data_IF_248797448443
#
_entry.id   IF_248797448443
#
_cell.length_a   1.000
_cell.length_b   1.000
_cell.length_c   1.000
_cell.angle_alpha   90.00
_cell.angle_beta   90.00
_cell.angle_gamma   90.00
#
_symmetry.space_group_name_H-M   'P 1'
#
loop_
_entity.id
_entity.type
_entity.pdbx_description
1 polymer ?
#
# COMPACT_ATOMS: atom_id res chain seq x y z
N UNK A 1 6.85 2.41 31.31
CA UNK A 1 6.92 3.39 29.51
C UNK A 1 7.99 3.33 28.67
N UNK A 2 8.07 3.16 27.66
CA UNK A 2 8.88 3.45 27.18
C UNK A 2 9.00 4.86 26.70
N UNK A 3 10.41 5.84 26.41
CA UNK A 3 9.83 7.03 26.31
C UNK A 3 9.71 7.27 25.08
N UNK A 4 9.41 8.65 24.31
CA UNK A 4 9.31 8.71 23.01
C UNK A 4 10.28 8.74 22.86
N UNK A 5 11.39 9.26 23.09
CA UNK A 5 12.96 9.67 22.67
C UNK A 5 13.62 8.12 21.93
N UNK A 6 13.32 6.95 23.21
CA UNK A 6 13.74 5.46 23.15
C UNK A 6 12.64 5.11 22.00
N UNK A 7 11.71 5.42 21.44
CA UNK A 7 10.80 4.98 20.41
C UNK A 7 11.10 5.30 19.10
N UNK A 8 11.43 6.50 19.43
CA UNK A 8 12.02 7.28 17.88
C UNK A 8 13.54 7.14 17.81
N UNK A 9 14.50 6.64 18.34
CA UNK A 9 16.02 5.86 18.35
C UNK A 9 15.64 4.86 17.49
N UNK A 10 14.56 4.05 17.55
CA UNK A 10 14.43 2.89 16.84
C UNK A 10 13.91 2.75 15.43
N UNK A 11 13.52 4.13 15.26
CA UNK A 11 13.20 4.33 14.23
C UNK A 11 13.63 3.94 12.84
N UNK A 12 13.82 3.69 11.83
CA UNK A 12 14.62 3.42 10.64
C UNK A 12 14.42 4.71 10.00
N UNK A 13 15.20 6.09 9.73
CA UNK A 13 14.52 7.34 8.82
C UNK A 13 14.84 7.27 7.71
N UNK A 14 14.87 7.48 6.95
CA UNK A 14 14.38 7.42 5.14
C UNK A 14 13.68 8.22 4.42
N UNK A 15 12.90 8.18 3.74
CA UNK A 15 12.35 8.69 2.75
C UNK A 15 12.07 10.26 3.26
N UNK A 16 12.65 11.43 2.52
CA UNK A 16 12.29 13.09 2.45
C UNK A 16 11.90 13.43 1.55
N UNK A 17 10.82 14.27 1.38
CA UNK A 17 10.24 15.19 0.48
C UNK A 17 8.61 15.88 0.48
N UNK A 18 8.57 16.37 -0.55
CA UNK A 18 7.35 17.12 -0.52
C UNK A 18 6.08 16.45 -1.73
N UNK A 19 4.82 16.99 -1.40
CA UNK A 19 3.92 16.77 -2.42
C UNK A 19 4.18 17.19 -3.44
N UNK A 20 4.03 17.11 -4.75
CA UNK A 20 4.36 17.94 -5.75
C UNK A 20 3.02 18.09 -6.40
N UNK A 21 2.58 18.97 -7.14
CA UNK A 21 1.34 19.97 -7.38
C UNK A 21 0.94 18.76 -8.70
N UNK A 22 1.60 17.95 -9.16
CA UNK A 22 0.88 16.92 -10.13
C UNK A 22 0.39 15.61 -9.62
N UNK A 23 0.80 15.14 -8.53
CA UNK A 23 0.46 13.94 -6.87
C UNK A 23 -1.00 14.26 -6.65
N UNK A 24 -1.00 15.93 -6.47
CA UNK A 24 -2.50 15.67 -5.61
C UNK A 24 -4.10 15.66 -6.34
N UNK A 25 -4.71 15.40 -6.15
CA UNK A 25 -6.22 15.42 -6.62
C UNK A 25 -7.20 16.83 -7.14
N UNK A 26 -8.82 16.04 -7.08
CA UNK A 26 -8.77 17.69 -7.70
C UNK A 26 -9.30 18.32 -6.58
N UNK A 27 -9.48 17.98 -5.04
CA UNK A 27 -8.97 18.59 -3.88
C UNK A 27 -8.05 19.42 -3.19
N UNK A 28 -7.16 18.71 -4.09
CA UNK A 28 -5.73 19.97 -4.06
C UNK A 28 -5.13 18.92 -2.75
N UNK A 29 -5.26 17.82 -2.17
CA UNK A 29 -4.26 16.87 -1.68
C UNK A 29 -4.02 15.89 -2.05
N UNK A 30 -3.15 15.31 -1.92
CA UNK A 30 -1.72 14.21 -2.00
C UNK A 30 -2.84 12.87 -2.80
N UNK A 31 -2.70 12.36 -3.61
CA UNK A 31 -3.37 11.28 -3.85
C UNK A 31 -3.31 9.96 -3.34
N UNK A 32 -3.63 9.00 -2.80
CA UNK A 32 -3.60 8.13 -1.74
C UNK A 32 -2.58 6.93 -2.65
N UNK A 33 -2.36 7.07 -3.51
CA UNK A 33 -1.41 6.20 -4.60
C UNK A 33 0.01 6.69 -4.24
N UNK A 34 0.29 7.84 -3.94
CA UNK A 34 1.61 8.36 -3.76
C UNK A 34 2.19 8.49 -2.13
N UNK A 35 0.84 7.87 -1.57
CA UNK A 35 1.36 7.37 -0.19
C UNK A 35 2.09 6.23 -0.41
N UNK A 36 1.33 5.52 -0.84
CA UNK A 36 1.75 4.37 -1.74
C UNK A 36 3.26 4.23 -2.08
N UNK A 37 3.42 4.81 -3.14
CA UNK A 37 4.57 5.64 -3.81
C UNK A 37 5.67 5.86 -2.45
N UNK A 38 5.88 6.40 -1.87
CA UNK A 38 6.41 6.99 -0.55
C UNK A 38 6.87 6.13 0.37
N UNK A 39 5.71 4.82 0.58
CA UNK A 39 5.86 3.66 1.54
C UNK A 39 6.54 2.80 0.65
N UNK A 40 6.95 2.56 -1.12
CA UNK A 40 7.77 1.81 -1.34
C UNK A 40 9.84 2.51 -1.50
N UNK A 41 9.23 4.04 -1.07
CA UNK A 41 10.63 4.81 -1.13
C UNK A 41 11.28 4.49 0.13
N UNK A 42 10.13 3.87 1.12
CA UNK A 42 10.79 4.04 2.50
C UNK A 42 11.31 2.67 2.55
N UNK A 43 11.05 1.79 2.02
CA UNK A 43 11.38 0.29 2.33
C UNK A 43 12.62 0.26 1.61
N UNK A 44 13.01 0.89 0.64
CA UNK A 44 14.27 0.97 0.75
C UNK A 44 15.84 1.02 1.42
N UNK A 45 15.03 2.18 2.38
CA UNK A 45 15.67 2.60 3.73
C UNK A 45 16.14 1.20 4.62
N UNK A 46 14.44 0.83 4.79
CA UNK A 46 14.56 -0.23 5.59
C UNK A 46 15.06 -1.66 5.41
N UNK A 47 15.23 -1.84 3.88
CA UNK A 47 16.14 -2.80 3.64
C UNK A 47 17.61 -2.71 3.61
N UNK A 48 17.92 -1.60 3.28
CA UNK A 48 19.08 -1.61 3.82
C UNK A 48 19.79 -1.73 5.25
N UNK A 49 18.76 -1.23 6.43
CA UNK A 49 18.89 -1.29 7.67
C UNK A 49 19.12 -2.83 8.16
N UNK A 50 18.26 -3.83 7.31
CA UNK A 50 18.49 -4.97 7.27
C UNK A 50 19.72 -5.97 6.70
N UNK A 51 20.51 -4.68 6.17
CA UNK A 51 21.31 -4.94 5.44
C UNK A 51 20.63 -6.18 4.17
N UNK A 52 19.80 -5.63 3.16
CA UNK A 52 19.13 -6.40 2.12
C UNK A 52 19.81 -5.63 1.12
N UNK A 53 21.17 -6.16 0.82
CA UNK A 53 21.42 -4.92 -0.33
C UNK A 53 21.44 -5.13 -1.74
N UNK A 54 20.39 -4.37 -2.33
CA UNK A 54 19.69 -4.61 -4.00
C UNK A 54 20.75 -5.82 -4.81
N UNK A 55 22.07 -5.28 -4.91
CA UNK A 55 22.96 -5.94 -5.68
C UNK A 55 23.25 -7.68 -5.03
N UNK A 56 23.33 -7.79 -3.81
CA UNK A 56 23.43 -9.42 -3.21
C UNK A 56 22.18 -9.90 -3.16
N UNK A 57 21.06 -9.09 -3.53
CA UNK A 57 19.74 -9.80 -3.61
C UNK A 57 19.47 -10.51 -5.33
N UNK A 58 19.85 -9.42 -6.14
CA UNK A 58 19.96 -9.86 -7.50
C UNK A 58 20.58 -11.03 -7.52
N UNK A 59 22.03 -10.64 -7.40
CA UNK A 59 23.19 -11.95 -7.27
C UNK A 59 22.71 -13.29 -6.68
N UNK A 60 22.12 -13.34 -5.33
CA UNK A 60 21.83 -14.18 -5.19
C UNK A 60 20.23 -15.14 -5.91
N UNK A 61 19.56 -14.64 -6.35
CA UNK A 61 18.16 -14.31 -6.93
C UNK A 61 17.15 -14.53 -6.10
N UNK A 62 17.02 -13.50 -4.86
CA UNK A 62 16.04 -13.11 -3.93
C UNK A 62 15.74 -11.98 -4.25
N UNK A 63 14.94 -11.75 -3.37
CA UNK A 63 13.95 -10.24 -3.44
C UNK A 63 13.18 -10.41 -2.20
N UNK A 64 12.14 -9.11 -2.01
CA UNK A 64 11.37 -8.25 -1.34
C UNK A 64 10.15 -9.01 -1.36
N UNK A 65 9.26 -8.89 -1.11
CA UNK A 65 7.81 -8.73 -1.71
C UNK A 65 6.49 -8.46 -0.90
N UNK A 66 5.99 -7.51 -1.01
CA UNK A 66 4.77 -7.04 -0.67
C UNK A 66 3.56 -7.96 -0.55
N UNK A 67 3.21 -8.38 0.84
CA UNK A 67 1.84 -8.92 0.59
C UNK A 67 0.79 -8.65 1.19
N UNK A 68 0.97 -7.87 1.91
CA UNK A 68 -0.13 -7.06 2.49
C UNK A 68 0.41 -5.55 2.68
N UNK A 69 -0.40 -4.50 2.64
CA UNK A 69 -0.24 -3.19 2.86
C UNK A 69 -1.63 -2.58 3.51
N UNK A 70 -1.36 -2.16 4.95
CA UNK A 70 -2.50 -1.50 5.83
C UNK A 70 -1.98 -0.20 5.45
N UNK A 71 -2.79 0.83 5.44
CA UNK A 71 -2.86 2.07 5.31
C UNK A 71 -3.58 2.82 6.53
N UNK A 72 -3.04 3.60 7.31
CA UNK A 72 -4.34 4.91 7.94
C UNK A 72 -4.09 6.12 7.56
N UNK A 73 -5.29 7.11 6.77
CA UNK A 73 -4.26 8.41 6.67
C UNK A 73 -4.68 9.20 7.93
N UNK A 74 -3.92 9.82 8.80
CA UNK A 74 -4.24 10.92 9.86
C UNK A 74 -4.64 12.62 9.26
N UNK A 75 -4.02 12.56 8.29
CA UNK A 75 -3.64 14.01 8.09
C UNK A 75 -3.84 14.29 6.25
N UNK A 76 -4.63 15.09 5.57
CA UNK A 76 -4.32 15.34 4.09
C UNK A 76 -3.06 16.29 4.31
N UNK A 77 -2.72 15.98 2.96
CA UNK A 77 -1.06 16.70 2.68
C UNK A 77 -1.11 17.05 1.29
N UNK A 78 -1.47 18.48 0.90
CA UNK A 78 -1.16 19.70 0.27
C UNK A 78 0.04 19.48 -0.40
N UNK A 79 -0.30 20.21 -1.83
CA UNK A 79 0.99 20.59 -2.89
C UNK A 79 1.71 21.63 -1.27
N UNK A 80 3.14 21.23 -2.17
CA UNK A 80 4.29 21.60 -1.15
C UNK A 80 4.37 21.32 0.40
N UNK A 81 3.85 20.81 0.82
CA UNK A 81 3.66 20.08 1.94
C UNK A 81 4.84 18.95 2.09
N UNK A 82 5.61 19.11 3.14
CA UNK A 82 6.47 18.33 3.33
C UNK A 82 5.99 17.12 4.02
N UNK A 83 7.05 15.66 3.99
CA UNK A 83 6.89 14.38 4.22
C UNK A 83 8.01 13.72 4.32
N UNK A 84 8.19 13.29 5.56
CA UNK A 84 9.16 12.39 6.42
C UNK A 84 8.90 11.08 6.73
N UNK A 85 9.65 10.22 6.20
CA UNK A 85 9.46 8.82 6.47
C UNK A 85 10.20 8.30 7.60
N UNK A 86 9.92 7.36 8.11
CA UNK A 86 10.52 6.22 9.27
C UNK A 86 9.85 4.75 9.35
N UNK A 87 10.95 3.96 9.47
CA UNK A 87 10.37 2.50 9.43
C UNK A 87 10.75 1.93 10.64
N UNK A 88 10.04 0.41 10.99
CA UNK A 88 10.89 -0.19 12.23
C UNK A 88 9.84 -1.72 11.57
N UNK A 89 10.72 -2.86 12.66
CA UNK A 89 10.05 -3.81 12.53
C UNK A 89 9.07 -3.99 13.60
N UNK A 90 7.77 -4.66 13.13
CA UNK A 90 6.57 -5.18 13.98
C UNK A 90 6.55 -6.81 14.64
N UNK A 91 6.80 -7.43 13.84
CA UNK A 91 7.13 -8.59 13.87
C UNK A 91 7.65 -9.21 13.02
N UNK A 92 8.49 -10.55 13.37
CA UNK A 92 9.78 -11.15 12.52
C UNK A 92 9.12 -12.78 12.75
N UNK A 93 8.79 -13.17 11.21
CA UNK A 93 8.47 -15.16 11.44
C UNK A 93 9.54 -15.36 10.52
N UNK A 94 9.01 -16.68 10.37
CA UNK A 94 10.03 -17.73 9.97
C UNK A 94 10.42 -16.87 8.11
N UNK A 95 9.52 -16.46 7.73
CA UNK A 95 9.34 -16.11 5.99
C UNK A 95 8.91 -14.90 5.50
N UNK A 96 8.12 -14.46 6.84
CA UNK A 96 8.05 -13.28 6.75
C UNK A 96 7.75 -12.20 7.39
N UNK A 97 8.01 -10.59 7.46
CA UNK A 97 8.28 -9.50 8.47
C UNK A 97 6.84 -8.64 8.24
N UNK A 98 6.87 -8.15 9.44
CA UNK A 98 5.77 -7.00 9.27
C UNK A 98 6.58 -5.85 9.68
N UNK A 99 6.61 -4.73 8.33
CA UNK A 99 7.14 -3.49 8.83
C UNK A 99 6.14 -2.22 9.01
N UNK A 100 6.61 -1.59 10.44
CA UNK A 100 5.76 -0.19 10.41
C UNK A 100 6.36 0.73 9.42
N UNK A 101 5.30 1.76 9.34
CA UNK A 101 6.19 3.13 8.79
C UNK A 101 5.24 4.07 8.82
N UNK A 102 6.00 5.28 9.55
CA UNK A 102 5.11 6.45 9.81
C UNK A 102 5.78 7.41 8.50
N UNK A 103 4.62 8.58 8.01
CA UNK A 103 5.34 9.95 7.78
C UNK A 103 4.34 10.99 8.35
N UNK A 104 5.39 12.09 8.87
CA UNK A 104 5.28 13.34 9.42
C UNK A 104 5.58 14.48 8.64
N UNK A 105 5.04 15.13 8.90
CA UNK A 105 5.37 16.72 8.11
C UNK A 105 6.16 17.45 8.87
N UNK A 106 6.83 18.59 9.12
CA UNK A 106 8.30 19.44 9.27
C UNK A 106 7.66 19.73 10.90
N UNK A 107 6.58 19.47 10.95
CA UNK A 107 6.31 20.21 12.60
C UNK A 107 6.26 18.71 13.74
N UNK A 108 6.08 17.77 13.04
CA UNK A 108 6.29 16.12 14.11
C UNK A 108 4.21 16.06 13.56
N UNK A 109 3.71 16.13 13.09
CA UNK A 109 2.64 15.95 12.85
C UNK A 109 2.17 14.72 11.85
N UNK A 110 1.56 13.70 12.46
CA UNK A 110 1.65 12.44 11.60
C UNK A 110 0.18 12.83 10.38
N UNK A 111 0.91 11.93 9.28
CA UNK A 111 0.31 12.21 8.11
C UNK A 111 -0.66 10.84 7.54
N UNK A 112 0.51 9.75 7.37
CA UNK A 112 0.06 8.32 7.50
C UNK A 112 0.65 7.49 8.13
N UNK A 113 0.25 6.50 8.57
CA UNK A 113 0.85 4.78 8.80
C UNK A 113 0.54 4.03 8.01
N UNK A 114 1.84 2.92 7.95
CA UNK A 114 1.45 1.87 7.11
C UNK A 114 1.68 0.30 8.16
N UNK A 115 1.11 -0.60 7.91
CA UNK A 115 2.10 -2.02 8.27
C UNK A 115 1.83 -2.75 6.83
N UNK A 116 3.29 -2.98 6.78
CA UNK A 116 3.69 -3.88 5.37
C UNK A 116 3.82 -5.54 5.72
N UNK A 117 3.53 -6.25 5.44
CA UNK A 117 3.29 -7.57 5.48
C UNK A 117 4.27 -8.11 4.67
N UNK A 118 5.98 -8.15 4.63
CA UNK A 118 6.99 -8.33 3.21
C UNK A 118 7.40 -9.77 3.35
N UNK A 119 7.66 -10.44 2.57
CA UNK A 119 8.30 -12.13 2.65
C UNK A 119 9.47 -11.99 1.87
N UNK A 120 10.23 -12.56 2.02
CA UNK A 120 11.63 -13.34 1.60
C UNK A 120 11.73 -13.99 0.27
N UNK A 121 11.76 -13.95 -0.55
CA UNK A 121 11.53 -14.62 -1.61
C UNK A 121 12.53 -14.92 -2.69
N UNK A 122 12.68 -16.19 -3.20
CA UNK A 122 13.18 -16.69 -4.03
C UNK A 122 12.79 -16.82 -5.49
N UNK A 123 13.14 -15.73 -6.31
CA UNK A 123 12.55 -15.17 -7.76
C UNK A 123 12.61 -16.77 -8.64
N UNK A 124 13.73 -17.73 -8.53
CA UNK A 124 13.86 -18.81 -9.53
C UNK A 124 12.68 -19.76 -8.91
N UNK A 125 12.65 -20.27 -7.88
CA UNK A 125 12.15 -20.99 -7.00
C UNK A 125 10.26 -20.29 -6.87
N UNK A 126 10.17 -19.05 -7.07
CA UNK A 126 9.11 -18.87 -6.85
C UNK A 126 7.81 -19.21 -5.45
N UNK A 127 8.82 -18.86 -4.47
CA UNK A 127 8.32 -19.37 -3.52
C UNK A 127 8.71 -18.38 -2.04
N UNK A 128 8.09 -18.50 -0.93
CA UNK A 128 8.87 -17.41 -0.16
C UNK A 128 10.09 -18.72 0.82
N UNK A 129 11.11 -18.29 1.08
CA UNK A 129 12.05 -18.40 2.18
C UNK A 129 12.52 -18.28 3.04
N UNK A 130 13.21 -18.76 4.20
CA UNK A 130 13.36 -18.50 5.53
C UNK A 130 14.70 -16.97 5.49
N UNK A 131 14.02 -15.88 6.10
CA UNK A 131 15.13 -14.72 6.15
C UNK A 131 16.82 -15.27 6.43
N UNK A 132 17.44 -14.35 6.04
CA UNK A 132 19.11 -15.08 6.67
C UNK A 132 19.13 -14.71 7.82
N UNK A 133 19.97 -14.98 8.74
CA UNK A 133 20.19 -14.74 10.07
C UNK A 133 20.96 -13.46 10.41
N UNK A 134 21.90 -13.06 9.43
CA UNK A 134 22.28 -12.05 9.77
C UNK A 134 20.81 -10.40 9.27
N UNK A 135 20.04 -11.11 8.93
CA UNK A 135 18.81 -10.11 8.63
C UNK A 135 17.91 -10.24 9.71
N UNK A 136 17.79 -11.16 10.09
CA UNK A 136 16.87 -11.64 11.53
C UNK A 136 17.34 -10.96 12.84
N UNK A 137 18.48 -10.92 12.98
CA UNK A 137 19.83 -10.55 13.99
C UNK A 137 19.27 -8.85 14.08
N UNK A 138 19.33 -8.20 12.72
CA UNK A 138 19.44 -6.78 12.39
C UNK A 138 17.68 -6.36 12.82
N UNK A 139 16.16 -7.00 12.40
CA UNK A 139 14.95 -6.91 12.22
C UNK A 139 14.78 -6.91 13.97
N UNK A 140 15.48 -8.28 14.76
CA UNK A 140 15.20 -7.74 16.16
C UNK A 140 15.79 -6.87 16.84
N UNK A 141 16.88 -5.95 16.09
CA UNK A 141 17.33 -4.78 16.89
C UNK A 141 16.56 -3.76 16.95
N UNK A 142 15.79 -3.37 15.55
CA UNK A 142 14.84 -2.64 14.79
C UNK A 142 12.93 -2.88 15.23
N UNK A 143 13.03 -4.28 16.52
CA UNK A 143 11.92 -4.21 16.66
C UNK A 143 11.16 -3.00 17.69
N UNK A 144 10.00 -2.61 17.59
CA UNK A 144 9.16 -2.08 18.21
C UNK A 144 7.49 -2.82 18.51
N UNK A 145 6.74 -2.73 19.64
CA UNK A 145 5.43 -2.46 19.44
C UNK A 145 4.57 -1.68 18.57
N UNK A 146 3.73 -2.34 17.93
CA UNK A 146 2.80 -1.85 16.69
C UNK A 146 2.23 -0.34 17.41
N UNK A 147 2.31 1.26 17.11
CA UNK A 147 1.76 1.77 17.78
C UNK A 147 0.22 1.86 17.56
N UNK A 148 -0.04 2.01 18.69
CA UNK A 148 -1.88 2.10 18.69
C UNK A 148 -2.71 2.61 17.59
N UNK A 149 -1.80 4.00 17.31
CA UNK A 149 -2.70 5.12 16.21
C UNK A 149 -2.34 4.16 14.77
N UNK A 150 -1.55 3.05 14.53
CA UNK A 150 -1.15 2.39 12.99
C UNK A 150 -2.39 1.34 13.36
N UNK A 151 -2.92 0.62 14.18
CA UNK A 151 -4.09 -0.48 14.30
C UNK A 151 -4.94 -0.01 13.28
N UNK A 152 -5.34 -1.12 13.07
CA UNK A 152 -6.78 -1.30 11.95
C UNK A 152 -7.95 -0.62 12.67
N UNK A 153 -8.23 0.06 12.17
CA UNK A 153 -10.07 0.54 12.66
C UNK A 153 -11.18 -0.33 12.16
N UNK A 154 -11.23 0.19 10.79
CA UNK A 154 -12.24 -0.88 10.39
C UNK A 154 -12.09 -1.86 9.18
N UNK A 155 -10.99 -1.99 8.82
CA UNK A 155 -10.54 -3.27 8.10
C UNK A 155 -9.35 -3.76 8.69
N UNK A 156 -10.05 -5.54 9.05
CA UNK A 156 -9.30 -6.20 9.55
C UNK A 156 -7.97 -6.40 8.94
N UNK A 157 -6.79 -6.60 9.55
CA UNK A 157 -5.58 -6.82 9.08
C UNK A 157 -5.24 -8.47 8.85
N UNK A 158 -4.53 -8.65 8.21
CA UNK A 158 -3.69 -10.77 8.52
C UNK A 158 -4.82 -11.49 7.75
N UNK A 159 -6.09 -11.36 7.02
CA UNK A 159 -6.79 -12.26 6.98
C UNK A 159 -6.85 -12.66 5.54
N UNK A 160 -6.10 -14.11 4.93
CA UNK A 160 -6.02 -14.49 3.85
C UNK A 160 -7.48 -14.30 2.89
N UNK A 161 -6.60 -13.51 2.03
CA UNK A 161 -7.48 -13.20 0.84
C UNK A 161 -7.22 -14.82 -0.34
N UNK A 162 -9.14 -15.17 -0.13
CA UNK A 162 -9.49 -16.51 -0.52
C UNK A 162 -9.32 -15.92 -2.35
N UNK A 163 -8.69 -16.95 -3.65
CA UNK A 163 -8.49 -16.91 -4.99
C UNK A 163 -10.41 -16.62 -4.97
N UNK A 164 -10.58 -15.62 -5.61
CA UNK A 164 -12.23 -15.76 -5.83
C UNK A 164 -11.86 -15.81 -7.72
N UNK A 165 -12.70 -16.30 -8.44
CA UNK A 165 -13.03 -15.82 -10.08
C UNK A 165 -13.57 -14.48 -10.47
N UNK A 166 -13.46 -14.14 -11.33
CA UNK A 166 -14.24 -12.54 -12.06
C UNK A 166 -15.50 -13.04 -12.09
N UNK A 167 -16.16 -14.06 -12.38
CA UNK A 167 -17.49 -14.82 -12.78
C UNK A 167 -18.04 -14.89 -11.29
N UNK A 168 -17.39 -15.35 -9.99
CA UNK A 168 -17.77 -14.79 -9.06
C UNK A 168 -18.23 -13.84 -8.28
N UNK A 169 -16.88 -13.30 -8.60
CA UNK A 169 -17.01 -11.36 -8.49
C UNK A 169 -18.17 -11.31 -8.68
N UNK A 170 -18.86 -11.32 -9.90
CA UNK A 170 -19.83 -11.03 -10.89
C UNK A 170 -21.30 -11.25 -10.16
N UNK A 171 -21.42 -12.32 -10.36
CA UNK A 171 -22.37 -13.20 -9.48
C UNK A 171 -22.53 -12.60 -7.99
N UNK A 172 -21.14 -12.18 -7.03
CA UNK A 172 -21.70 -11.60 -5.91
C UNK A 172 -22.23 -10.61 -5.94
N UNK A 173 -22.03 -9.13 -7.10
CA UNK A 173 -22.83 -7.95 -7.37
C UNK A 173 -21.26 -6.74 -7.36
N UNK A 174 -20.43 -7.52 -7.61
CA UNK A 174 -19.39 -6.66 -8.04
C UNK A 174 -19.53 -6.19 -9.57
N UNK A 175 -19.03 -5.03 -10.22
CA UNK A 175 -19.40 -4.11 -11.14
C UNK A 175 -18.27 -3.67 -11.58
N UNK A 176 -18.29 -3.64 -12.79
CA UNK A 176 -16.49 -3.04 -13.73
C UNK A 176 -16.47 -1.35 -13.37
N UNK A 177 -15.51 -1.08 -12.81
CA UNK A 177 -15.51 0.19 -12.26
C UNK A 177 -14.20 0.93 -12.96
N UNK A 178 -13.14 0.34 -13.59
CA UNK A 178 -12.02 0.71 -14.15
C UNK A 178 -11.76 -0.40 -14.92
N UNK A 179 -10.60 -0.14 -16.00
CA UNK A 179 -9.73 -0.88 -17.11
C UNK A 179 -8.30 -0.26 -17.20
N UNK A 180 -7.29 -0.79 -17.43
CA UNK A 180 -5.96 -0.01 -18.21
C UNK A 180 -4.98 -0.96 -18.25
N UNK A 181 -4.19 -1.06 -19.09
CA UNK A 181 -2.91 -1.74 -20.05
C UNK A 181 -1.70 -1.62 -18.18
N UNK A 182 -0.95 -2.00 -18.08
CA UNK A 182 0.26 -2.12 -17.53
C UNK A 182 1.46 -1.65 -18.45
N UNK A 183 1.78 -0.54 -18.28
CA UNK A 183 2.90 0.08 -18.97
C UNK A 183 4.63 -0.22 -18.15
N UNK A 184 5.48 -0.07 -19.07
CA UNK A 184 6.78 -0.36 -18.63
C UNK A 184 6.98 0.93 -17.49
N UNK A 185 6.52 1.58 -17.83
CA UNK A 185 6.85 2.93 -16.33
C UNK A 185 5.95 2.90 -14.94
N UNK A 186 5.16 1.60 -14.96
CA UNK A 186 4.94 1.48 -13.86
C UNK A 186 4.77 0.20 -12.72
N UNK A 187 6.14 -0.84 -13.71
CA UNK A 187 6.89 -1.81 -13.18
C UNK A 187 8.25 -1.39 -12.45
N UNK A 188 8.59 -2.17 -11.63
CA UNK A 188 9.50 -2.33 -10.42
C UNK A 188 10.74 -2.59 -11.32
N UNK A 189 12.09 -2.62 -10.47
CA UNK A 189 13.18 -3.57 -11.13
C UNK A 189 13.02 -5.58 -11.54
N UNK A 190 11.85 -6.21 -11.02
CA UNK A 190 12.00 -7.25 -11.56
C UNK A 190 10.98 -7.28 -12.28
N UNK A 191 10.25 -6.42 -13.23
CA UNK A 191 9.52 -5.93 -13.62
C UNK A 191 7.87 -6.11 -13.86
N UNK A 192 7.40 -6.42 -12.23
CA UNK A 192 6.19 -6.50 -11.73
C UNK A 192 5.64 -5.11 -11.39
N UNK A 193 4.17 -4.58 -12.01
CA UNK A 193 3.96 -3.86 -11.13
C UNK A 193 3.87 -3.43 -9.91
N UNK A 194 4.73 -1.93 -9.73
CA UNK A 194 4.64 -1.59 -8.22
C UNK A 194 3.58 -1.06 -7.76
N UNK A 195 3.38 -1.31 -6.47
CA UNK A 195 2.21 -1.71 -5.24
C UNK A 195 1.32 -0.26 -5.45
N UNK A 196 1.90 0.81 -5.57
CA UNK A 196 1.58 2.12 -5.95
C UNK A 196 0.35 2.22 -7.26
N UNK A 197 0.72 1.61 -7.94
CA UNK A 197 -0.31 1.31 -9.68
C UNK A 197 -1.14 0.64 -9.09
N UNK A 198 -1.30 -0.44 -8.23
CA UNK A 198 -2.50 -1.38 -7.92
C UNK A 198 -3.52 -0.53 -7.36
N UNK A 199 -2.93 0.50 -5.96
CA UNK A 199 -3.95 1.84 -5.70
C UNK A 199 -4.37 2.80 -6.92
N UNK A 200 -3.40 3.07 -7.69
CA UNK A 200 -3.83 4.04 -8.63
C UNK A 200 -5.17 3.69 -9.43
N UNK A 201 -5.28 1.98 -9.73
CA UNK A 201 -6.22 1.58 -10.19
C UNK A 201 -7.41 1.90 -9.45
N UNK A 202 -7.18 1.70 -8.32
CA UNK A 202 -8.79 1.91 -7.64
C UNK A 202 -9.09 3.45 -7.21
N UNK A 203 -7.81 4.41 -7.22
CA UNK A 203 -8.27 5.67 -7.47
C UNK A 203 -8.80 6.46 -8.44
N UNK A 204 -8.83 5.75 -9.68
CA UNK A 204 -9.16 5.85 -11.16
C UNK A 204 -10.89 5.21 -10.61
N UNK A 205 -10.57 4.29 -10.25
CA UNK A 205 -12.31 3.65 -10.28
C UNK A 205 -13.58 4.32 -9.49
N UNK A 206 -12.90 4.99 -8.33
CA UNK A 206 -13.45 5.80 -7.29
C UNK A 206 -14.43 6.46 -8.17
N UNK A 207 -14.24 7.25 -8.61
CA UNK A 207 -15.08 8.14 -9.53
C UNK A 207 -15.88 7.72 -9.95
N UNK A 208 -15.22 6.69 -10.99
CA UNK A 208 -16.54 6.08 -12.05
C UNK A 208 -17.31 5.10 -10.55
N UNK A 209 -16.99 4.72 -10.15
CA UNK A 209 -17.99 3.78 -8.49
C UNK A 209 -19.02 5.13 -8.26
N UNK A 210 -18.45 5.62 -7.83
CA UNK A 210 -19.18 6.66 -6.99
C UNK A 210 -20.84 7.12 -8.08
N UNK A 211 -20.23 7.60 -9.26
CA UNK A 211 -20.82 7.98 -10.52
C UNK A 211 -22.17 7.09 -11.10
N UNK A 212 -22.09 5.72 -10.77
CA UNK A 212 -22.49 4.56 -11.27
C UNK A 212 -23.42 4.40 -10.11
N UNK A 213 -23.53 4.66 -8.60
CA UNK A 213 -24.31 4.39 -7.43
C UNK A 213 -25.31 6.42 -7.56
N UNK A 214 -24.99 7.41 -8.65
CA UNK A 214 -25.92 8.44 -8.63
C UNK A 214 -25.42 9.05 -7.81
N UNK A 215 -23.73 9.17 -6.92
CA UNK A 215 -23.31 10.23 -6.43
C UNK A 215 -22.74 11.15 -7.59
N UNK A 216 -23.35 12.64 -7.58
CA UNK A 216 -22.40 13.63 -9.07
C UNK A 216 -21.27 14.08 -8.02
N UNK A 217 -20.05 13.74 -7.76
CA UNK A 217 -18.72 14.21 -6.97
C UNK A 217 -18.62 15.67 -7.52
N UNK A 218 -18.26 15.71 -8.74
CA UNK A 218 -18.21 16.97 -9.07
C UNK A 218 -19.20 18.56 -8.27
N UNK A 219 -20.53 18.01 -8.23
CA UNK A 219 -21.43 18.68 -7.09
C UNK A 219 -21.17 18.42 -6.21
N UNK A 220 -20.59 17.42 -5.72
CA UNK A 220 -20.28 17.29 -4.19
C UNK A 220 -18.99 18.04 -3.45
N UNK A 221 -18.18 18.33 -4.74
CA UNK A 221 -16.69 19.31 -4.61
C UNK A 221 -17.70 20.46 -4.30
N UNK A 222 -18.14 21.32 -5.63
CA UNK A 222 -18.40 22.36 -5.99
C UNK A 222 -19.18 22.72 -4.63
N UNK A 223 -19.93 22.11 -4.00
CA UNK A 223 -20.92 22.56 -2.47
C UNK A 223 -19.77 22.26 -1.39
N UNK A 224 -18.26 22.17 -1.14
CA UNK A 224 -17.43 22.06 -0.39
C UNK A 224 -17.29 20.52 0.28
N UNK A 225 -18.10 19.94 -0.50
CA UNK A 225 -17.99 18.21 0.24
C UNK A 225 -16.93 17.44 -0.78
N UNK A 226 -16.49 16.39 0.23
CA UNK A 226 -15.90 15.16 -0.78
C UNK A 226 -16.09 13.79 -0.05
N UNK A 227 -15.06 13.11 -0.69
CA UNK A 227 -14.76 11.80 0.21
C UNK A 227 -13.14 12.07 0.15
N UNK A 228 -13.18 11.80 1.60
CA UNK A 228 -11.45 11.21 1.97
C UNK A 228 -11.38 9.81 2.44
N UNK A 229 -10.42 9.17 1.91
CA UNK A 229 -9.87 7.98 2.77
C UNK A 229 -9.36 7.92 3.72
N UNK A 230 -9.83 7.37 4.63
CA UNK A 230 -9.46 7.09 6.30
C UNK A 230 -8.20 5.81 6.42
N UNK A 231 -8.80 4.75 5.51
CA UNK A 231 -8.16 3.52 6.11
C UNK A 231 -8.51 2.75 4.33
N UNK A 232 -7.10 2.12 4.32
CA UNK A 232 -6.84 1.16 3.10
C UNK A 232 -6.66 -0.09 3.26
N UNK A 233 -6.82 -1.40 2.64
CA UNK A 233 -5.99 -2.47 2.70
C UNK A 233 -5.80 -2.77 1.39
N UNK A 234 -4.85 -3.28 1.09
CA UNK A 234 -4.37 -4.06 -0.34
C UNK A 234 -3.71 -5.41 -0.02
N UNK A 235 -3.90 -6.46 -0.34
CA UNK A 235 -3.70 -7.98 -0.67
C UNK A 235 -3.06 -7.66 -1.81
N UNK A 236 -1.82 -8.32 -2.60
CA UNK A 236 -1.45 -8.63 -3.33
C UNK A 236 -1.49 -9.93 -3.56
N UNK A 237 -1.91 -10.81 -4.40
CA UNK A 237 -2.49 -11.78 -4.91
C UNK A 237 -1.83 -12.43 -5.71
N UNK A 238 -1.49 -12.35 -6.92
CA UNK A 238 -0.77 -12.21 -8.07
C UNK A 238 0.21 -11.24 -9.03
N UNK A 239 1.08 -11.39 -9.53
CA UNK A 239 1.83 -10.50 -9.75
C UNK A 239 1.06 -10.04 -11.29
N UNK A 240 1.74 -8.68 -11.64
CA UNK A 240 1.29 -8.22 -13.00
C UNK A 240 2.40 -7.37 -13.84
N UNK A 241 2.27 -7.93 -14.90
CA UNK A 241 3.69 -7.64 -15.79
C UNK A 241 3.31 -6.62 -17.16
N UNK A 242 4.44 -5.66 -17.47
CA UNK A 242 4.38 -5.14 -18.36
C UNK A 242 3.57 -5.42 -19.71
N UNK A 243 2.66 -5.14 -20.28
CA UNK A 243 1.19 -5.27 -21.12
C UNK A 243 0.48 -6.24 -20.60
N UNK A 244 0.04 -6.34 -19.31
CA UNK A 244 -0.95 -6.69 -19.12
C UNK A 244 -2.05 -6.19 -18.94
N UNK A 245 -3.28 -6.51 -19.56
CA UNK A 245 -4.21 -5.67 -18.97
C UNK A 245 -5.37 -6.23 -17.82
N UNK A 246 -5.42 -5.04 -17.16
CA UNK A 246 -6.45 -5.47 -15.82
C UNK A 246 -7.67 -4.60 -15.76
N UNK A 247 -8.52 -5.23 -15.29
CA UNK A 247 -10.08 -4.91 -15.12
C UNK A 247 -10.02 -4.52 -13.44
N UNK A 248 -10.53 -3.58 -13.09
CA UNK A 248 -11.33 -3.28 -11.89
C UNK A 248 -12.64 -3.34 -11.78
N UNK A 249 -13.06 -4.34 -10.80
CA UNK A 249 -14.33 -4.37 -9.99
C UNK A 249 -14.48 -3.93 -8.79
N UNK A 250 -15.66 -3.61 -8.56
CA UNK A 250 -15.69 -2.92 -7.26
C UNK A 250 -17.28 -2.87 -6.62
N UNK A 251 -17.43 -3.11 -5.29
CA UNK A 251 -18.77 -3.14 -4.81
C UNK A 251 -18.57 -2.17 -3.32
N UNK A 252 -19.91 -1.65 -3.16
CA UNK A 252 -20.89 -1.22 -2.06
C UNK A 252 -20.49 -2.28 -1.03
N UNK A 253 -19.64 -2.32 0.31
CA UNK A 253 -19.81 -3.17 1.10
C UNK A 253 -20.66 -3.09 2.36
N UNK A 254 -20.45 -1.52 2.70
CA UNK A 254 -21.35 -1.23 3.87
C UNK A 254 -21.27 0.37 3.98
N UNK A 255 -22.28 1.07 4.51
CA UNK A 255 -22.43 2.52 4.41
C UNK A 255 -22.62 2.89 6.23
N UNK A 256 -22.58 3.83 6.22
CA UNK A 256 -22.69 4.50 7.73
C UNK A 256 -22.94 5.92 7.83
N UNK A 257 -23.47 6.28 8.88
CA UNK A 257 -23.50 8.01 9.06
C UNK A 257 -22.41 9.02 8.30
N UNK A 258 -21.33 8.25 8.56
CA UNK A 258 -19.71 8.81 8.64
C UNK A 258 -18.79 8.41 7.35
N UNK A 259 -19.77 7.24 6.49
CA UNK A 259 -18.68 7.12 5.78
C UNK A 259 -19.33 5.29 4.97
N UNK A 260 -18.70 4.96 4.20
CA UNK A 260 -18.35 3.74 3.21
C UNK A 260 -17.38 2.77 3.20
N UNK A 261 -17.65 1.23 3.28
CA UNK A 261 -16.48 1.04 2.53
C UNK A 261 -16.84 0.31 1.27
N UNK A 262 -16.03 0.48 0.58
CA UNK A 262 -15.92 0.08 -0.68
C UNK A 262 -14.59 -1.34 -1.14
N UNK A 263 -14.90 -2.39 -1.51
CA UNK A 263 -14.34 -3.00 -1.69
C UNK A 263 -13.83 -3.32 -3.24
N UNK A 264 -12.49 -3.42 -4.01
CA UNK A 264 -11.96 -3.66 -5.09
C UNK A 264 -11.16 -4.72 -5.40
N UNK A 265 -11.68 -5.35 -6.53
CA UNK A 265 -10.62 -6.49 -6.94
C UNK A 265 -9.74 -6.46 -8.48
N UNK A 266 -9.17 -6.35 -8.39
CA UNK A 266 -7.85 -6.34 -10.02
C UNK A 266 -7.65 -7.59 -10.46
N UNK A 267 -8.47 -7.90 -11.79
CA UNK A 267 -8.21 -8.99 -12.51
C UNK A 267 -7.37 -9.17 -13.88
N UNK A 268 -6.41 -9.45 -13.87
CA UNK A 268 -6.14 -9.62 -15.01
C UNK A 268 -6.84 -10.28 -16.23
N UNK A 269 -7.01 -9.29 -17.31
CA UNK A 269 -8.09 -9.85 -18.32
C UNK A 269 -7.26 -11.17 -19.25
N UNK A 270 -6.13 -11.17 -19.31
CA UNK A 270 -5.43 -12.41 -20.02
C UNK A 270 -5.17 -13.58 -19.42
N UNK A 271 -5.24 -13.82 -18.23
CA UNK A 271 -5.27 -14.81 -17.21
C UNK A 271 -6.34 -15.01 -16.54
N UNK A 272 -7.47 -14.36 -16.10
CA UNK A 272 -8.42 -14.19 -15.36
C UNK A 272 -8.03 -14.58 -13.79
N UNK A 273 -6.75 -14.38 -13.34
CA UNK A 273 -5.99 -14.25 -12.43
C UNK A 273 -6.55 -12.70 -11.39
N UNK A 274 -7.16 -12.86 -9.85
CA UNK A 274 -6.94 -11.72 -9.11
C UNK A 274 -5.92 -11.37 -8.88
N UNK A 275 -5.19 -10.48 -8.84
CA UNK A 275 -3.97 -9.91 -8.82
C UNK A 275 -4.11 -8.77 -7.13
#
# INVERSE_FOLDING_TARGET
MTSQTDFLAKLVPGYQGIAQKWECDNMGHLNVSYFFGRSSDQAFFMRHALGLNPASLRDSGHGTVALEEHCRFHREVTSGGMMIGRSAVVELRARTMVVYQEFRDAQDALQATFRTVIGFFDTKARRLVPWPEATREKAAKLSIDLPPHAAPLRVPAGSAVAHVSRADSLAEGFFRTGGAGVNSWECDQFGHMNTMFYVRRQTEAGPHFWQLLGLDQPGLIASGRGFAVSEMRMNYVDELYEGDIVETLSILREVSDRGARVEHRLYNVGTGALS
#
